data_IF_960883286826
#
_entry.id   IF_960883286826
#
_cell.length_a   1.000
_cell.length_b   1.000
_cell.length_c   1.000
_cell.angle_alpha   90.00
_cell.angle_beta   90.00
_cell.angle_gamma   90.00
#
_symmetry.space_group_name_H-M   'P 1'
#
loop_
_entity.id
_entity.type
_entity.pdbx_description
1 polymer ?
#
# COMPACT_ATOMS: atom_id res chain seq x y z
N UNK A 1 45.01 -9.67 -57.39
CA UNK A 1 44.37 -10.97 -56.89
C UNK A 1 44.23 -10.48 -55.33
N UNK A 2 44.61 -9.36 -54.63
CA UNK A 2 44.34 -8.64 -53.03
C UNK A 2 43.08 -7.95 -53.09
N UNK A 3 42.30 -7.52 -54.33
CA UNK A 3 41.20 -6.69 -53.57
C UNK A 3 39.99 -7.10 -53.19
N UNK A 4 39.78 -8.27 -53.79
CA UNK A 4 38.55 -9.21 -53.87
C UNK A 4 38.10 -9.97 -52.46
N UNK A 5 39.33 -10.21 -52.17
CA UNK A 5 39.07 -10.74 -50.47
C UNK A 5 38.66 -10.05 -49.53
N UNK A 6 38.88 -8.36 -49.78
CA UNK A 6 38.17 -7.10 -48.61
C UNK A 6 36.87 -7.54 -49.07
N UNK A 7 35.99 -7.54 -49.72
CA UNK A 7 34.77 -6.90 -50.04
C UNK A 7 34.15 -8.13 -49.65
N UNK A 8 34.74 -9.59 -49.52
CA UNK A 8 33.61 -10.05 -48.93
C UNK A 8 33.38 -10.43 -47.38
N UNK A 9 34.88 -9.81 -47.05
CA UNK A 9 34.60 -9.91 -45.11
C UNK A 9 33.95 -8.48 -44.83
N UNK A 10 33.97 -7.60 -45.18
CA UNK A 10 32.69 -6.51 -45.00
C UNK A 10 31.60 -6.65 -45.42
N UNK A 11 30.65 -8.02 -45.95
CA UNK A 11 29.71 -8.44 -46.70
C UNK A 11 29.27 -8.74 -45.56
N UNK A 12 30.36 -10.29 -44.97
CA UNK A 12 30.09 -10.91 -43.80
C UNK A 12 29.78 -10.53 -42.23
N UNK A 13 30.87 -9.50 -42.44
CA UNK A 13 30.71 -8.86 -41.02
C UNK A 13 29.38 -7.75 -40.90
N UNK A 14 29.04 -6.93 -42.12
CA UNK A 14 27.95 -6.36 -42.17
C UNK A 14 26.51 -7.10 -41.93
N UNK A 15 26.72 -8.76 -42.73
CA UNK A 15 25.45 -9.29 -42.79
C UNK A 15 24.99 -10.03 -40.97
N UNK A 16 26.33 -10.43 -40.29
CA UNK A 16 26.55 -10.58 -38.94
C UNK A 16 26.12 -9.67 -38.20
N UNK A 17 26.42 -8.11 -38.04
CA UNK A 17 25.93 -7.18 -37.68
C UNK A 17 24.19 -6.50 -37.48
N UNK A 18 23.67 -7.13 -39.16
CA UNK A 18 22.71 -6.89 -39.73
C UNK A 18 21.83 -8.03 -38.45
N UNK A 19 22.31 -9.07 -39.07
CA UNK A 19 21.62 -10.25 -38.32
C UNK A 19 21.61 -10.17 -36.48
N UNK A 20 22.46 -9.81 -36.09
CA UNK A 20 22.89 -9.58 -34.38
C UNK A 20 21.89 -8.39 -33.97
N UNK A 21 21.74 -6.95 -34.65
CA UNK A 21 20.35 -6.32 -34.76
C UNK A 21 19.54 -6.59 -34.64
N UNK A 22 18.76 -7.83 -35.69
CA UNK A 22 17.50 -7.71 -35.87
C UNK A 22 17.17 -8.66 -34.97
N UNK A 23 17.89 -10.24 -34.10
CA UNK A 23 17.63 -10.64 -33.01
C UNK A 23 17.67 -10.33 -31.96
N UNK A 24 17.61 -8.59 -31.87
CA UNK A 24 17.65 -8.18 -30.66
C UNK A 24 16.20 -7.44 -30.40
N UNK A 25 15.95 -7.09 -31.37
CA UNK A 25 14.37 -6.38 -31.70
C UNK A 25 13.49 -7.57 -31.40
N UNK A 26 13.79 -8.83 -31.52
CA UNK A 26 12.49 -9.26 -31.42
C UNK A 26 12.25 -11.00 -30.36
N UNK A 27 13.39 -10.34 -29.48
CA UNK A 27 13.16 -11.34 -27.88
C UNK A 27 11.53 -10.43 -26.94
N UNK A 28 11.06 -11.18 -26.99
CA UNK A 28 10.04 -10.49 -25.63
C UNK A 28 11.08 -10.38 -24.36
N UNK A 29 11.37 -9.38 -24.27
CA UNK A 29 12.13 -9.30 -22.79
C UNK A 29 10.88 -10.06 -22.08
N UNK A 30 11.13 -11.27 -21.78
CA UNK A 30 10.29 -12.20 -20.63
C UNK A 30 11.33 -11.53 -19.51
N UNK A 31 10.29 -11.07 -18.70
CA UNK A 31 10.27 -10.41 -17.49
C UNK A 31 10.62 -11.50 -16.39
N UNK A 32 11.64 -11.77 -16.36
CA UNK A 32 12.15 -12.26 -15.46
C UNK A 32 11.10 -12.93 -14.30
N UNK A 33 10.55 -13.06 -13.62
CA UNK A 33 9.58 -13.78 -12.71
C UNK A 33 10.89 -14.07 -11.97
N UNK A 34 11.19 -13.66 -10.85
CA UNK A 34 11.76 -13.65 -9.24
C UNK A 34 11.68 -14.73 -9.11
N UNK A 35 11.96 -16.15 -8.81
CA UNK A 35 11.26 -17.48 -8.38
C UNK A 35 10.64 -16.86 -7.17
N UNK A 36 11.37 -15.90 -5.94
CA UNK A 36 10.92 -15.61 -4.73
C UNK A 36 9.66 -14.62 -5.36
N UNK A 37 8.97 -14.12 -6.45
CA UNK A 37 8.06 -13.45 -6.70
C UNK A 37 6.66 -14.43 -6.66
N UNK A 38 7.00 -15.49 -7.27
CA UNK A 38 6.19 -16.66 -7.38
C UNK A 38 5.68 -17.37 -6.16
N UNK A 39 6.65 -17.64 -4.72
CA UNK A 39 6.24 -18.09 -3.73
C UNK A 39 6.06 -17.21 -2.93
N UNK A 40 5.45 -15.60 -3.24
CA UNK A 40 5.15 -14.71 -2.63
C UNK A 40 3.37 -14.99 -1.72
N UNK A 41 3.62 -14.30 -0.64
CA UNK A 41 2.24 -15.14 0.40
C UNK A 41 1.55 -13.31 0.04
N UNK A 42 0.17 -13.90 -0.22
CA UNK A 42 -0.82 -12.72 -0.46
C UNK A 42 -1.31 -12.14 0.91
N UNK A 43 -1.01 -10.75 0.75
CA UNK A 43 -1.72 -10.00 1.81
C UNK A 43 -2.93 -9.04 1.30
N UNK A 44 -3.87 -8.86 2.10
CA UNK A 44 -4.44 -8.02 1.74
C UNK A 44 -4.45 -6.74 2.29
N UNK A 45 -4.82 -5.90 1.62
CA UNK A 45 -4.79 -4.10 2.59
C UNK A 45 -5.73 -4.21 3.56
N UNK A 46 -5.48 -3.49 4.62
CA UNK A 46 -5.70 -3.11 6.30
C UNK A 46 -6.25 -4.77 6.70
N UNK A 47 -4.69 -5.88 6.84
CA UNK A 47 -4.88 -6.98 7.17
C UNK A 47 -3.69 -7.07 7.86
N UNK A 48 -3.73 -8.27 8.99
CA UNK A 48 -2.42 -8.64 9.34
C UNK A 48 -2.41 -10.05 9.41
N UNK A 49 -0.85 -10.27 9.12
CA UNK A 49 -0.74 -11.89 8.66
C UNK A 49 0.16 -11.84 9.85
N UNK A 50 0.21 -13.30 10.29
CA UNK A 50 0.98 -13.55 11.94
C UNK A 50 2.10 -14.99 10.68
N UNK A 51 3.23 -15.21 11.42
CA UNK A 51 4.36 -16.34 11.10
C UNK A 51 5.43 -15.83 12.40
N UNK A 52 6.21 -17.33 11.65
CA UNK A 52 6.82 -17.51 12.82
C UNK A 52 8.24 -17.71 12.01
N UNK A 53 9.13 -16.70 12.20
CA UNK A 53 10.51 -16.52 11.59
C UNK A 53 11.40 -17.89 12.01
N UNK A 54 11.75 -18.69 10.93
CA UNK A 54 12.88 -19.73 11.37
C UNK A 54 14.11 -19.65 10.49
N UNK A 55 15.25 -19.48 11.33
CA UNK A 55 16.35 -20.22 10.48
C UNK A 55 16.42 -21.72 10.40
N UNK A 56 16.03 -22.39 9.24
CA UNK A 56 16.05 -23.82 8.84
C UNK A 56 17.35 -24.05 8.44
N UNK A 57 18.13 -23.03 8.37
CA UNK A 57 19.79 -23.15 7.31
C UNK A 57 20.95 -23.18 8.73
N UNK A 58 21.91 -24.12 8.81
CA UNK A 58 22.71 -24.09 9.69
C UNK A 58 23.79 -22.91 9.22
N UNK A 59 24.59 -21.53 9.73
CA UNK A 59 25.60 -21.05 9.46
C UNK A 59 26.19 -21.94 8.66
N UNK A 60 26.53 -21.30 6.85
CA UNK A 60 27.73 -21.85 6.39
C UNK A 60 28.94 -20.86 6.51
N UNK A 61 29.94 -21.36 6.07
CA UNK A 61 31.50 -20.63 6.32
C UNK A 61 31.14 -19.82 4.62
N UNK A 62 30.49 -19.69 3.85
CA UNK A 62 30.27 -18.87 2.93
C UNK A 62 29.31 -17.65 3.47
N UNK A 63 28.36 -17.47 4.04
CA UNK A 63 27.27 -16.69 4.44
C UNK A 63 27.14 -16.50 5.99
N UNK A 64 28.26 -16.16 6.68
CA UNK A 64 27.65 -16.39 7.95
C UNK A 64 26.43 -15.44 9.02
N UNK A 65 26.09 -14.75 8.24
CA UNK A 65 24.50 -13.87 7.93
C UNK A 65 23.08 -14.56 7.80
N UNK A 66 23.34 -15.49 7.70
CA UNK A 66 21.84 -16.53 7.44
C UNK A 66 20.86 -15.80 7.74
N UNK A 67 19.83 -15.09 7.17
CA UNK A 67 19.08 -14.61 7.49
C UNK A 67 17.31 -15.24 7.25
N UNK A 68 16.85 -15.18 7.78
CA UNK A 68 15.37 -15.45 7.68
C UNK A 68 14.80 -14.34 6.47
N UNK A 69 14.20 -14.87 5.17
CA UNK A 69 13.52 -14.46 4.55
C UNK A 69 12.33 -14.71 4.33
N UNK A 70 10.89 -13.86 4.10
CA UNK A 70 9.71 -14.15 3.78
C UNK A 70 8.98 -13.40 2.89
N UNK A 71 8.27 -13.52 2.04
CA UNK A 71 8.13 -12.89 0.98
C UNK A 71 6.54 -12.89 0.82
N UNK A 72 6.20 -11.76 0.74
CA UNK A 72 4.66 -11.08 0.70
C UNK A 72 4.12 -10.43 -0.62
N UNK A 73 2.70 -10.52 -0.93
CA UNK A 73 2.44 -9.02 -1.87
C UNK A 73 1.53 -8.93 -2.17
N UNK A 74 0.92 -7.40 -2.38
CA UNK A 74 -0.48 -6.57 -1.96
C UNK A 74 -0.68 -6.00 -3.14
N UNK A 75 -1.60 -5.95 -3.91
CA UNK A 75 -2.09 -5.15 -4.92
C UNK A 75 -3.11 -4.05 -4.41
N UNK A 76 -2.15 -2.60 -4.82
CA UNK A 76 -2.83 -1.65 -4.63
C UNK A 76 -3.98 -1.08 -6.45
N UNK A 77 -5.47 -1.11 -6.18
CA UNK A 77 -6.20 -0.57 -6.84
C UNK A 77 -6.10 0.62 -7.60
N UNK A 78 -5.55 1.52 -7.16
CA UNK A 78 -5.54 2.77 -7.04
C UNK A 78 -4.50 3.68 -6.45
N UNK A 79 -4.12 4.70 -6.98
CA UNK A 79 -2.62 5.49 -6.28
C UNK A 79 -3.10 5.89 -4.42
N UNK A 80 -2.53 5.07 -3.97
CA UNK A 80 -2.54 5.50 -2.34
C UNK A 80 -1.59 5.50 -1.80
N UNK A 81 -1.41 6.08 -0.46
CA UNK A 81 -0.57 5.45 0.59
C UNK A 81 -0.38 4.15 1.60
N UNK A 82 0.72 3.63 1.45
CA UNK A 82 0.73 2.44 2.63
C UNK A 82 1.46 2.54 3.13
N UNK A 83 1.32 1.91 4.32
CA UNK A 83 2.24 1.96 5.59
C UNK A 83 2.39 0.11 5.96
N UNK A 84 3.31 -0.16 5.69
CA UNK A 84 3.68 -1.91 6.11
C UNK A 84 4.75 -1.47 7.51
N UNK A 85 3.60 -2.28 8.62
CA UNK A 85 3.66 -2.58 10.32
C UNK A 85 4.51 -4.05 10.04
N UNK A 86 5.73 -3.98 10.87
CA UNK A 86 6.16 -5.31 11.30
C UNK A 86 6.73 -5.31 12.69
N UNK A 87 6.25 -6.64 13.06
CA UNK A 87 6.68 -6.92 14.75
C UNK A 87 7.07 -8.21 15.17
N UNK A 88 7.86 -8.04 15.45
CA UNK A 88 8.55 -9.24 16.05
C UNK A 88 9.36 -9.37 17.30
N UNK A 89 8.71 -10.73 17.71
CA UNK A 89 9.36 -11.11 19.26
C UNK A 89 10.99 -11.51 18.94
N UNK A 90 11.40 -11.31 20.56
CA UNK A 90 12.69 -11.52 20.39
C UNK A 90 13.85 -9.91 20.09
N UNK A 91 14.94 -9.96 20.20
CA UNK A 91 15.89 -8.88 20.29
C UNK A 91 16.14 -8.84 19.10
N UNK A 92 16.17 -9.60 18.40
CA UNK A 92 17.01 -9.46 16.38
C UNK A 92 16.30 -8.50 15.52
N UNK A 93 17.06 -7.83 14.86
CA UNK A 93 16.71 -6.55 14.15
C UNK A 93 15.29 -7.40 13.09
N UNK A 94 14.58 -6.75 12.57
CA UNK A 94 13.91 -6.83 11.51
C UNK A 94 13.47 -5.98 10.41
N UNK A 95 13.98 -5.95 9.31
CA UNK A 95 13.67 -5.32 8.06
C UNK A 95 12.37 -5.65 6.83
N UNK A 96 12.33 -4.68 6.29
CA UNK A 96 11.40 -4.95 5.34
C UNK A 96 11.53 -4.14 3.98
N UNK A 97 11.85 -4.18 2.82
CA UNK A 97 11.99 -4.38 1.66
C UNK A 97 11.05 -4.08 0.52
N UNK A 98 10.64 -2.83 -0.01
CA UNK A 98 9.57 -2.89 -1.24
C UNK A 98 10.05 -2.53 -2.35
N UNK A 99 9.53 -3.89 -3.16
CA UNK A 99 9.34 -4.23 -4.49
C UNK A 99 8.51 -3.92 -5.42
N UNK A 100 8.34 -3.71 -6.63
CA UNK A 100 7.47 -2.88 -7.79
C UNK A 100 7.15 -4.38 -8.66
N UNK A 101 6.32 -4.94 -9.29
CA UNK A 101 5.66 -6.04 -9.93
C UNK A 101 6.63 -6.37 -10.83
N UNK A 102 8.25 -5.76 -11.32
CA UNK A 102 9.07 -6.13 -11.90
C UNK A 102 10.57 -6.53 -11.26
N UNK A 103 9.85 -6.83 -9.80
CA UNK A 103 10.87 -7.01 -8.76
C UNK A 103 12.51 -6.01 -8.33
N UNK A 104 11.98 -5.07 -9.50
CA UNK A 104 12.91 -3.42 -8.97
C UNK A 104 12.12 -3.64 -7.87
N UNK A 105 13.88 -2.87 -6.71
CA UNK A 105 14.03 -2.41 -5.32
C UNK A 105 13.32 -0.92 -5.93
N UNK A 106 12.41 -0.66 -4.35
CA UNK A 106 12.08 0.96 -4.17
C UNK A 106 12.49 1.40 -3.32
N UNK A 107 12.60 0.85 -2.33
CA UNK A 107 13.09 1.50 -0.57
C UNK A 107 12.95 0.01 0.62
N UNK A 108 13.30 0.51 1.93
CA UNK A 108 13.50 -0.24 2.60
C UNK A 108 13.27 0.36 3.65
N UNK A 109 12.95 -0.17 4.79
CA UNK A 109 12.53 0.09 6.06
C UNK A 109 14.04 0.75 6.98
N UNK A 110 14.33 1.41 7.08
CA UNK A 110 16.04 1.75 7.88
C UNK A 110 16.05 1.70 9.42
N UNK A 111 15.03 1.63 9.99
CA UNK A 111 15.31 1.89 11.23
C UNK A 111 13.54 0.89 12.08
N UNK A 112 14.76 0.23 13.06
CA UNK A 112 14.05 -0.64 13.37
C UNK A 112 13.19 -0.37 14.84
N UNK A 113 12.32 -0.65 16.37
CA UNK A 113 12.75 -0.06 17.29
C UNK A 113 12.30 -1.22 18.33
N UNK A 114 13.24 -1.38 19.15
CA UNK A 114 13.49 -2.33 20.34
C UNK A 114 12.10 -1.86 21.38
N UNK A 115 11.30 -2.56 21.92
CA UNK A 115 10.78 -2.31 22.68
C UNK A 115 10.89 -3.61 24.04
N UNK A 116 11.92 -3.00 25.08
CA UNK A 116 12.11 -4.02 26.09
C UNK A 116 11.27 -4.44 26.96
N UNK A 117 10.17 -4.04 27.11
CA UNK A 117 8.86 -4.15 27.87
C UNK A 117 8.27 -5.46 27.36
N UNK A 118 8.13 -5.61 26.20
CA UNK A 118 7.39 -6.02 25.55
C UNK A 118 8.47 -7.47 24.72
N UNK A 119 9.97 -7.06 25.02
CA UNK A 119 10.64 -8.27 24.06
C UNK A 119 10.30 -8.09 22.70
N UNK A 120 9.74 -7.07 22.19
CA UNK A 120 9.50 -6.93 20.91
C UNK A 120 10.76 -6.17 19.82
N UNK A 121 10.75 -6.60 18.57
CA UNK A 121 11.28 -5.26 17.43
C UNK A 121 10.31 -4.86 17.13
N UNK A 122 10.24 -3.93 16.14
CA UNK A 122 8.97 -3.32 15.16
C UNK A 122 10.11 -2.45 14.24
N UNK A 123 9.08 -2.22 12.90
CA UNK A 123 10.05 -1.55 11.99
C UNK A 123 8.55 -0.91 10.85
N UNK A 124 8.97 0.21 10.83
CA UNK A 124 7.65 1.05 9.87
C UNK A 124 8.04 1.06 7.76
N UNK A 125 7.42 0.74 7.59
CA UNK A 125 7.82 0.98 6.19
C UNK A 125 6.85 2.11 5.45
N UNK A 126 7.12 3.30 5.18
CA UNK A 126 5.64 4.20 4.44
C UNK A 126 6.03 4.50 2.81
N UNK A 127 4.87 4.65 2.21
CA UNK A 127 5.31 4.70 0.92
C UNK A 127 4.20 5.19 -0.15
N UNK A 128 3.92 5.86 -1.13
CA UNK A 128 3.05 5.95 -1.88
C UNK A 128 2.53 5.56 -2.79
N UNK A 129 1.89 4.45 -3.00
CA UNK A 129 1.93 3.21 -4.28
C UNK A 129 1.03 3.59 -5.40
N UNK A 130 1.34 3.53 -6.43
CA UNK A 130 0.55 3.53 -7.72
C UNK A 130 -0.82 2.76 -7.91
N UNK A 131 -1.27 2.76 -8.65
CA UNK A 131 -2.57 1.25 -8.95
C UNK A 131 -1.27 0.18 -9.59
N UNK A 132 -1.60 -1.00 -8.72
CA UNK A 132 -0.32 -2.04 -9.61
C UNK A 132 0.00 -3.25 -8.21
N UNK A 133 1.05 -3.99 -8.23
CA UNK A 133 1.41 -5.06 -7.54
C UNK A 133 2.48 -4.92 -7.17
N UNK A 134 2.74 -4.95 -5.96
CA UNK A 134 3.72 -4.87 -4.81
C UNK A 134 4.88 -5.86 -4.02
N UNK A 135 5.44 -6.21 -3.78
CA UNK A 135 6.24 -7.38 -3.09
C UNK A 135 7.02 -6.44 -1.81
N UNK A 136 6.92 -7.46 -1.06
CA UNK A 136 7.17 -7.43 0.61
C UNK A 136 8.21 -8.38 0.66
N UNK A 137 9.53 -7.88 1.35
CA UNK A 137 10.63 -8.69 1.76
C UNK A 137 10.72 -8.46 2.94
N UNK A 138 9.88 -9.46 3.87
CA UNK A 138 10.53 -9.38 4.98
C UNK A 138 11.93 -10.03 5.21
N UNK A 139 12.52 -9.27 6.03
CA UNK A 139 13.80 -10.34 6.35
C UNK A 139 14.41 -10.06 8.03
N UNK A 140 14.88 -11.00 8.90
CA UNK A 140 15.16 -11.12 10.24
C UNK A 140 16.87 -10.92 10.43
N UNK A 141 17.72 -9.73 10.59
CA UNK A 141 18.53 -9.50 10.95
C UNK A 141 19.45 -10.13 12.12
N UNK A 142 20.38 -10.77 11.83
CA UNK A 142 21.34 -11.56 12.79
C UNK A 142 20.64 -12.60 13.64
N UNK A 143 20.05 -13.64 13.14
CA UNK A 143 19.65 -15.18 14.14
C UNK A 143 20.64 -15.70 13.58
N UNK A 144 21.45 -15.95 14.61
CA UNK A 144 22.51 -17.16 14.72
C UNK A 144 21.92 -18.63 15.64
N UNK A 145 20.95 -18.51 15.94
CA UNK A 145 20.37 -19.47 16.69
C UNK A 145 19.24 -19.73 15.80
N UNK A 146 18.95 -20.81 16.27
CA UNK A 146 17.68 -21.73 15.59
C UNK A 146 16.39 -21.31 16.10
N UNK A 147 16.59 -20.23 16.72
CA UNK A 147 15.53 -19.36 17.90
C UNK A 147 14.18 -19.20 16.76
N UNK A 148 12.88 -19.59 17.47
CA UNK A 148 11.50 -19.45 16.71
C UNK A 148 11.22 -18.29 17.08
N UNK A 149 10.89 -17.04 16.17
CA UNK A 149 10.44 -15.77 16.59
C UNK A 149 9.24 -15.30 15.98
N UNK A 150 8.12 -15.18 16.58
CA UNK A 150 7.22 -15.00 16.13
C UNK A 150 6.96 -13.64 15.64
N UNK A 151 5.86 -12.94 14.21
CA UNK A 151 6.17 -12.14 13.83
C UNK A 151 4.64 -11.51 13.47
N UNK A 152 4.16 -10.46 13.26
CA UNK A 152 3.10 -9.80 12.51
C UNK A 152 3.42 -8.49 11.77
N UNK A 153 2.74 -9.05 10.35
CA UNK A 153 2.86 -8.02 9.21
C UNK A 153 1.62 -7.51 9.22
N UNK A 154 1.64 -6.40 9.12
CA UNK A 154 0.38 -5.59 8.56
C UNK A 154 0.44 -4.37 7.74
N UNK A 155 -0.53 -4.61 6.57
CA UNK A 155 -0.09 -3.70 5.61
C UNK A 155 -1.35 -2.68 5.33
N UNK A 156 -1.38 -1.65 5.74
CA UNK A 156 -2.58 -0.33 6.00
C UNK A 156 -2.59 0.38 4.53
N UNK A 157 -3.86 0.70 3.69
CA UNK A 157 -4.05 1.62 2.69
C UNK A 157 -4.64 2.80 3.25
N UNK A 158 -4.03 4.06 2.93
CA UNK A 158 -5.02 4.86 2.91
C UNK A 158 -5.05 5.59 1.58
N UNK A 159 -6.39 6.00 1.06
CA UNK A 159 -6.78 6.58 -0.03
C UNK A 159 -6.15 8.71 -0.10
N UNK A 160 -5.69 8.70 -1.18
CA UNK A 160 -5.26 9.77 -0.97
C UNK A 160 -5.95 10.94 -1.47
N UNK A 161 -6.03 12.26 -0.61
CA UNK A 161 -6.89 13.35 -1.23
C UNK A 161 -8.33 12.84 -0.15
N UNK A 162 -9.21 14.27 -0.25
CA UNK A 162 -10.20 14.15 0.78
C UNK A 162 -11.49 14.73 -0.31
N UNK A 163 -12.79 14.62 0.09
CA UNK A 163 -13.64 15.45 -0.96
C UNK A 163 -14.29 16.80 0.15
N UNK A 164 -14.66 17.26 -0.67
CA UNK A 164 -15.20 19.57 0.21
C UNK A 164 -16.49 19.04 0.38
N UNK A 165 -16.82 19.13 1.11
CA UNK A 165 -18.82 19.99 1.36
C UNK A 165 -18.36 20.99 0.73
N UNK A 166 -19.20 21.36 -0.18
CA UNK A 166 -19.21 22.57 -1.02
C UNK A 166 -20.47 23.64 -0.65
N UNK A 167 -21.66 22.87 0.05
CA UNK A 167 -23.41 23.93 0.47
C UNK A 167 -23.41 22.92 1.89
N UNK A 168 -23.55 23.25 2.57
CA UNK A 168 -25.20 23.34 3.32
C UNK A 168 -25.89 24.03 3.62
N UNK A 169 -26.79 23.49 3.93
CA UNK A 169 -28.32 24.92 4.33
C UNK A 169 -29.33 23.87 4.96
N UNK A 170 -29.65 24.87 5.87
CA UNK A 170 -31.54 24.49 6.54
C UNK A 170 -32.21 24.22 5.12
N UNK A 171 -33.06 23.04 5.44
CA UNK A 171 -34.63 22.64 4.76
C UNK A 171 -35.56 22.57 5.65
N UNK A 172 -35.64 22.85 6.93
CA UNK A 172 -36.76 23.10 7.83
C UNK A 172 -35.80 23.12 9.23
N UNK A 173 -36.85 23.64 9.88
CA UNK A 173 -36.36 24.09 11.66
C UNK A 173 -35.50 23.03 11.54
N UNK A 174 -35.79 21.24 11.78
CA UNK A 174 -35.09 20.04 12.30
C UNK A 174 -34.20 19.25 11.34
N UNK A 175 -34.22 20.12 10.04
CA UNK A 175 -33.68 19.28 8.92
C UNK A 175 -32.28 19.81 7.91
N UNK A 176 -31.25 19.47 8.22
CA UNK A 176 -29.87 20.26 7.16
C UNK A 176 -30.04 19.35 5.42
N UNK A 177 -29.64 20.03 4.68
CA UNK A 177 -29.17 19.60 3.57
C UNK A 177 -27.90 19.64 3.49
N UNK A 178 -26.79 18.72 3.52
CA UNK A 178 -25.41 18.29 2.87
C UNK A 178 -24.98 18.10 2.06
N UNK A 179 -24.25 19.29 1.25
CA UNK A 179 -23.75 18.51 -0.51
C UNK A 179 -22.40 18.52 -0.30
N UNK A 180 -21.80 17.55 -1.35
CA UNK A 180 -20.39 17.66 -1.48
C UNK A 180 -19.75 17.33 -2.73
N UNK A 181 -18.78 17.73 -3.02
CA UNK A 181 -18.05 17.08 -4.58
C UNK A 181 -17.94 15.42 -4.65
N UNK A 182 -18.28 15.39 -5.62
CA UNK A 182 -18.06 13.90 -5.73
C UNK A 182 -16.70 13.36 -5.99
N UNK A 183 -16.18 12.15 -5.64
CA UNK A 183 -14.80 12.46 -6.42
C UNK A 183 -14.70 10.56 -7.33
N UNK A 184 -14.39 10.91 -8.12
CA UNK A 184 -14.06 9.25 -8.72
C UNK A 184 -13.40 8.38 -8.34
N UNK A 185 -13.79 7.41 -8.70
CA UNK A 185 -13.14 6.06 -8.30
C UNK A 185 -12.86 5.54 -6.65
N UNK A 186 -14.25 6.21 -6.52
CA UNK A 186 -14.75 5.29 -4.89
C UNK A 186 -15.77 4.54 -5.03
N UNK A 187 -15.92 3.73 -3.87
CA UNK A 187 -17.11 2.99 -3.41
C UNK A 187 -18.79 3.94 -3.31
N UNK A 188 -18.50 5.01 -2.02
CA UNK A 188 -19.07 5.86 -1.52
C UNK A 188 -18.56 6.42 -0.46
N UNK A 189 -19.57 7.25 0.41
CA UNK A 189 -19.38 8.21 1.39
C UNK A 189 -19.68 8.23 2.57
N UNK A 190 -18.97 8.57 3.53
CA UNK A 190 -19.91 8.46 5.13
C UNK A 190 -19.95 9.69 5.11
N UNK A 191 -21.28 10.41 5.76
CA UNK A 191 -21.53 11.62 6.91
C UNK A 191 -21.65 10.87 8.15
N UNK A 192 -20.39 12.08 8.88
CA UNK A 192 -20.26 12.15 10.24
C UNK A 192 -20.35 13.40 10.61
N UNK A 193 -21.51 13.58 12.16
CA UNK A 193 -21.58 14.45 12.66
C UNK A 193 -21.17 14.14 13.89
N UNK A 194 -21.32 15.64 14.52
CA UNK A 194 -21.13 15.79 15.68
C UNK A 194 -21.67 17.09 16.71
N UNK A 195 -22.12 17.07 17.97
CA UNK A 195 -22.36 18.60 18.54
C UNK A 195 -21.32 19.03 19.09
N UNK A 196 -21.58 19.98 19.61
CA UNK A 196 -20.18 21.14 20.24
C UNK A 196 -20.32 20.15 21.36
N UNK A 197 -18.36 19.98 21.53
CA UNK A 197 -18.00 19.41 22.75
C UNK A 197 -17.87 17.74 22.41
N UNK A 198 -18.78 17.08 21.39
CA UNK A 198 -19.36 15.74 21.53
C UNK A 198 -18.18 15.01 20.45
N UNK A 199 -17.91 13.72 20.56
CA UNK A 199 -17.47 13.21 19.26
C UNK A 199 -18.23 13.11 17.80
N UNK A 200 -17.54 12.76 16.48
CA UNK A 200 -18.37 12.54 15.38
C UNK A 200 -18.65 11.03 15.41
N UNK A 201 -20.33 10.93 15.25
CA UNK A 201 -20.93 9.98 14.94
C UNK A 201 -21.30 9.79 13.50
N UNK A 202 -21.02 8.29 12.60
CA UNK A 202 -21.42 8.02 11.30
C UNK A 202 -23.01 8.38 11.59
N UNK A 203 -23.55 8.97 10.67
CA UNK A 203 -24.93 9.74 10.47
C UNK A 203 -25.36 8.61 9.22
N UNK A 204 -24.80 8.64 7.84
CA UNK A 204 -25.47 7.60 7.08
C UNK A 204 -24.03 7.39 6.18
N UNK A 205 -24.41 6.27 5.40
CA UNK A 205 -23.15 5.68 4.56
C UNK A 205 -24.14 5.90 2.68
N UNK A 206 -23.48 6.91 2.01
CA UNK A 206 -24.20 6.91 0.99
C UNK A 206 -23.39 6.60 -0.33
N UNK A 207 -23.96 5.81 -1.32
CA UNK A 207 -23.62 5.49 -2.51
C UNK A 207 -22.39 6.91 -3.19
N UNK A 208 -21.63 6.02 -4.26
CA UNK A 208 -21.25 7.38 -5.50
C UNK A 208 -21.91 7.99 -6.05
N UNK A 209 -22.68 7.58 -6.27
CA UNK A 209 -23.99 8.38 -7.32
C UNK A 209 -24.70 9.57 -6.48
N UNK A 210 -24.66 9.23 -5.18
CA UNK A 210 -25.24 10.74 -4.19
C UNK A 210 -24.40 11.20 -3.90
N UNK A 211 -24.63 12.89 -4.06
CA UNK A 211 -23.41 13.50 -3.29
C UNK A 211 -23.97 14.71 -2.18
N UNK A 212 -25.63 14.40 -1.87
CA UNK A 212 -25.78 14.74 -0.80
C UNK A 212 -26.46 13.79 0.25
N UNK A 213 -26.63 14.39 1.13
CA UNK A 213 -27.60 13.73 2.60
C UNK A 213 -28.54 14.94 3.14
N UNK A 214 -29.45 14.62 3.69
CA UNK A 214 -30.64 15.34 4.24
C UNK A 214 -31.30 14.91 5.61
N UNK A 215 -30.13 15.33 6.64
CA UNK A 215 -30.25 14.84 7.67
C UNK A 215 -31.22 15.68 8.73
N UNK A 216 -31.64 14.92 9.33
CA UNK A 216 -32.82 14.48 10.54
C UNK A 216 -33.00 14.92 11.51
N UNK A 217 -33.88 15.22 12.10
CA UNK A 217 -34.20 15.35 14.04
C UNK A 217 -32.99 16.48 14.80
N UNK A 218 -32.37 17.29 13.84
CA UNK A 218 -31.50 17.97 14.13
C UNK A 218 -32.67 19.14 15.46
N UNK A 219 -31.50 19.42 16.62
CA UNK A 219 -32.65 20.36 17.23
C UNK A 219 -32.67 21.84 16.98
N UNK A 220 -33.81 22.57 17.31
CA UNK A 220 -33.43 23.87 16.67
C UNK A 220 -32.61 24.58 18.23
N UNK A 221 -31.64 26.01 17.35
CA UNK A 221 -31.09 26.73 18.27
C UNK A 221 -29.73 25.95 18.79
N UNK A 222 -29.19 24.54 18.25
CA UNK A 222 -28.30 23.58 18.87
C UNK A 222 -27.17 23.92 17.42
N UNK A 223 -25.88 24.21 17.61
CA UNK A 223 -24.70 24.28 16.80
C UNK A 223 -24.39 22.56 15.88
N UNK A 224 -24.49 22.38 14.87
CA UNK A 224 -23.68 20.91 14.44
C UNK A 224 -22.77 21.23 13.54
N UNK A 225 -21.66 20.07 13.66
CA UNK A 225 -20.48 19.84 12.60
C UNK A 225 -20.47 18.69 12.28
N UNK A 226 -20.60 18.85 10.74
CA UNK A 226 -20.52 18.04 9.82
C UNK A 226 -18.92 17.60 8.74
N UNK A 227 -18.70 16.73 8.94
CA UNK A 227 -17.28 16.11 8.10
C UNK A 227 -17.97 15.03 7.11
N UNK A 228 -17.43 14.85 5.64
CA UNK A 228 -17.81 13.92 5.09
C UNK A 228 -16.43 12.76 4.73
N UNK A 229 -16.22 11.69 4.72
CA UNK A 229 -15.16 11.41 3.80
C UNK A 229 -15.59 9.94 2.55
N UNK A 230 -15.04 9.78 1.85
CA UNK A 230 -14.89 8.97 1.03
C UNK A 230 -14.10 7.65 1.16
N UNK A 231 -14.88 6.59 0.84
CA UNK A 231 -14.00 5.30 0.76
C UNK A 231 -14.37 4.50 -0.73
N UNK A 232 -13.17 3.97 -0.42
CA UNK A 232 -13.23 2.31 -1.63
C UNK A 232 -13.51 1.15 -0.82
N UNK A 233 -14.02 0.65 -1.30
CA UNK A 233 -14.30 -1.38 -1.17
C UNK A 233 -12.65 -1.98 -1.59
N UNK A 234 -11.85 -2.14 -0.73
CA UNK A 234 -11.07 -3.17 -1.48
C UNK A 234 -10.62 -4.75 -0.69
N UNK A 235 -10.61 -5.53 -1.03
CA UNK A 235 -10.56 -7.15 -0.43
C UNK A 235 -11.87 -7.28 0.62
N UNK A 236 -13.22 -6.57 0.17
CA UNK A 236 -13.74 -6.80 1.28
C UNK A 236 -14.07 -5.59 2.59
N UNK A 237 -13.11 -4.59 2.63
CA UNK A 237 -12.91 -3.74 3.31
C UNK A 237 -12.97 -2.46 2.75
N UNK A 238 -13.57 -1.35 3.85
CA UNK A 238 -13.23 0.24 3.54
C UNK A 238 -11.75 0.36 3.76
N UNK A 239 -11.76 0.89 2.45
CA UNK A 239 -10.36 1.93 2.67
C UNK A 239 -10.73 3.42 2.79
N UNK A 240 -10.71 4.41 3.51
CA UNK A 240 -11.17 5.59 3.78
C UNK A 240 -10.14 6.72 3.20
N UNK A 241 -10.55 7.66 2.38
CA UNK A 241 -9.96 9.03 2.21
C UNK A 241 -9.95 9.98 4.10
N UNK A 242 -9.09 11.20 3.41
CA UNK A 242 -8.74 11.87 4.42
C UNK A 242 -10.67 12.51 4.82
N UNK A 243 -10.99 12.59 6.22
CA UNK A 243 -12.14 13.96 6.08
C UNK A 243 -11.94 14.85 5.43
N UNK A 244 -13.19 15.76 5.02
CA UNK A 244 -12.94 17.05 4.62
C UNK A 244 -13.06 17.62 5.69
N UNK A 245 -12.88 18.90 5.10
CA UNK A 245 -12.78 20.35 6.25
C UNK A 245 -14.25 20.52 6.79
N UNK A 246 -13.97 20.24 8.24
CA UNK A 246 -15.01 20.77 9.05
C UNK A 246 -16.26 22.06 8.91
N UNK A 247 -17.44 22.00 8.44
CA UNK A 247 -18.68 22.72 8.07
C UNK A 247 -19.28 22.89 9.72
N UNK A 248 -19.95 23.90 10.13
CA UNK A 248 -20.98 23.98 10.59
C UNK A 248 -22.21 24.46 10.29
N UNK A 249 -23.04 24.65 10.97
CA UNK A 249 -24.46 25.00 10.93
C UNK A 249 -25.05 25.22 12.24
N UNK A 250 -25.89 25.97 12.46
CA UNK A 250 -27.12 26.35 13.29
C UNK A 250 -28.37 25.97 13.14
N UNK A 251 -29.01 25.54 13.42
CA UNK A 251 -30.45 24.96 13.56
C UNK A 251 -31.21 26.00 14.22
#
# INVERSE_FOLDING_TARGET
MYSRMKRKCSFIVLVVMVVSLLMVSGMPVQADSYSWMESAKKVKINSTIKGVARNNQPPTLMDPWDSYEEYFYFKAPVKMNITITVTMKGTQGVSVSLYNSRGNYLMDSNDWLYNRSKNQNSTILRSTCNAGEYYIRLMELYNSNSEKHPYSLTVQGKLLNSTKITKIQKVSSTKAKIIWKNLGNVTGYELLRKNYGGSYKKVATITRRRNYYIDKGLKRGKNYYYVVRAYKTIDGKKVYRNNSAVIRIKM
#
